data_IF_081449665821
#
_entry.id   IF_081449665821
#
_cell.length_a   1.000
_cell.length_b   1.000
_cell.length_c   1.000
_cell.angle_alpha   90.00
_cell.angle_beta   90.00
_cell.angle_gamma   90.00
#
_symmetry.space_group_name_H-M   'P 1'
#
loop_
_entity.id
_entity.type
_entity.pdbx_description
1 polymer ?
#
# COMPACT_ATOMS: atom_id res chain seq x y z
N UNK A 1 -11.35 41.01 -39.15
CA UNK A 1 -10.62 39.63 -38.89
C UNK A 1 -9.65 40.01 -37.58
N UNK A 2 -9.67 39.98 -36.51
CA UNK A 2 -8.81 39.82 -35.93
C UNK A 2 -8.59 38.75 -34.98
N UNK A 3 -7.55 38.09 -35.54
CA UNK A 3 -6.54 36.68 -34.58
C UNK A 3 -5.90 37.14 -33.68
N UNK A 4 -6.32 36.28 -32.71
CA UNK A 4 -5.89 36.37 -31.33
C UNK A 4 -5.18 35.07 -31.52
N UNK A 5 -3.88 34.72 -31.66
CA UNK A 5 -3.00 33.45 -31.21
C UNK A 5 -2.47 33.28 -29.60
N UNK A 6 -3.27 32.63 -29.18
CA UNK A 6 -3.27 32.32 -27.48
C UNK A 6 -2.09 31.13 -27.65
N UNK A 7 -1.00 31.89 -27.01
CA UNK A 7 0.33 30.67 -26.96
C UNK A 7 0.38 29.89 -25.72
N UNK A 8 -0.40 28.83 -25.19
CA UNK A 8 -0.10 27.98 -24.31
C UNK A 8 1.33 27.82 -24.14
N UNK A 9 1.46 28.33 -23.43
CA UNK A 9 3.07 27.82 -22.62
C UNK A 9 2.17 26.25 -21.57
N UNK A 10 2.66 25.13 -22.09
CA UNK A 10 2.49 23.78 -21.03
C UNK A 10 3.99 23.44 -20.87
N UNK A 11 3.60 24.19 -19.59
CA UNK A 11 4.70 23.86 -18.35
C UNK A 11 4.80 22.38 -18.06
N UNK A 12 5.55 21.44 -18.45
CA UNK A 12 5.70 19.99 -18.47
C UNK A 12 5.73 20.35 -16.96
N UNK A 13 5.61 20.24 -15.40
CA UNK A 13 6.41 20.19 -14.58
C UNK A 13 6.57 18.61 -14.52
N UNK A 14 7.65 18.05 -15.04
CA UNK A 14 7.87 16.52 -15.00
C UNK A 14 8.36 16.73 -13.54
N UNK A 15 7.53 15.92 -12.34
CA UNK A 15 7.74 15.62 -10.75
C UNK A 15 8.47 14.38 -11.38
N UNK A 16 9.84 14.75 -10.90
CA UNK A 16 11.09 14.30 -10.73
C UNK A 16 10.85 12.51 -9.74
N UNK A 17 10.44 11.31 -10.51
CA UNK A 17 10.29 9.99 -9.66
C UNK A 17 11.37 9.97 -8.72
N UNK A 18 11.06 9.72 -7.34
CA UNK A 18 12.24 9.34 -7.16
C UNK A 18 12.04 7.95 -6.52
N UNK A 19 13.17 7.19 -7.08
CA UNK A 19 12.97 5.81 -6.88
C UNK A 19 13.43 5.24 -5.27
N UNK A 20 13.16 4.66 -4.69
CA UNK A 20 14.03 4.30 -3.27
C UNK A 20 14.23 3.31 -3.81
N UNK A 21 15.72 2.26 -3.08
CA UNK A 21 15.86 1.38 -3.21
C UNK A 21 15.09 0.07 -2.82
N UNK A 22 14.95 0.70 -1.78
CA UNK A 22 14.09 -0.70 -1.14
C UNK A 22 13.08 -0.07 0.10
N UNK A 23 11.48 -0.59 0.09
CA UNK A 23 10.94 0.09 0.66
C UNK A 23 10.09 -1.13 1.43
N UNK A 24 9.96 -1.21 2.64
CA UNK A 24 9.31 -2.46 3.86
C UNK A 24 7.78 -2.11 3.79
N UNK A 25 6.78 -3.11 3.61
CA UNK A 25 5.59 -3.07 3.28
C UNK A 25 4.77 -4.16 4.08
N UNK A 26 3.95 -4.00 4.87
CA UNK A 26 2.78 -5.11 4.79
C UNK A 26 1.26 -4.00 4.61
N UNK A 27 0.87 -5.57 4.46
CA UNK A 27 -0.73 -5.04 4.54
C UNK A 27 -1.73 -5.67 5.84
N UNK A 28 -2.95 -5.13 5.64
CA UNK A 28 -4.08 -5.16 6.83
C UNK A 28 -5.27 -5.54 5.61
N UNK A 29 -5.86 -6.23 5.53
CA UNK A 29 -7.24 -6.77 5.79
C UNK A 29 -8.45 -6.86 6.90
N UNK A 30 -9.16 -6.05 6.84
CA UNK A 30 -10.33 -6.02 7.85
C UNK A 30 -11.72 -6.44 7.54
N UNK A 31 -12.54 -7.71 7.85
CA UNK A 31 -13.23 -7.91 7.04
C UNK A 31 -14.48 -7.43 8.93
N UNK A 32 -15.54 -7.01 8.49
CA UNK A 32 -16.10 -6.30 9.65
C UNK A 32 -17.42 -7.72 9.83
N UNK A 33 -17.71 -8.74 8.56
CA UNK A 33 -18.67 -10.21 9.07
C UNK A 33 -18.00 -10.82 9.81
N UNK A 34 -16.53 -11.17 9.81
CA UNK A 34 -16.17 -12.24 10.56
C UNK A 34 -15.51 -11.59 11.47
N UNK A 35 -15.45 -10.57 12.03
CA UNK A 35 -14.58 -9.67 13.14
C UNK A 35 -13.32 -9.93 13.19
N UNK A 36 -12.69 -10.14 11.88
CA UNK A 36 -11.21 -10.35 11.44
C UNK A 36 -10.20 -9.39 10.82
N UNK A 37 -9.02 -9.38 11.65
CA UNK A 37 -8.27 -8.83 11.04
C UNK A 37 -7.37 -9.19 10.74
N UNK A 38 -6.86 -9.46 9.10
CA UNK A 38 -6.02 -10.04 8.85
C UNK A 38 -4.79 -9.19 8.30
N UNK A 39 -3.57 -9.79 8.78
CA UNK A 39 -1.99 -9.25 8.66
C UNK A 39 -1.28 -9.73 7.75
N UNK A 40 -0.66 -9.62 6.71
CA UNK A 40 0.47 -10.31 5.71
C UNK A 40 1.88 -9.86 6.45
N UNK A 41 2.78 -10.84 6.25
CA UNK A 41 4.39 -10.57 6.89
C UNK A 41 4.46 -9.16 5.89
N UNK A 42 5.84 -8.92 6.89
CA UNK A 42 6.24 -7.12 5.68
C UNK A 42 7.45 -7.93 5.19
N UNK A 43 7.47 -7.51 4.26
CA UNK A 43 8.00 -7.87 3.01
C UNK A 43 9.08 -6.19 2.27
N UNK A 44 10.38 -6.75 1.53
CA UNK A 44 10.87 -5.57 1.22
C UNK A 44 10.55 -5.65 -0.35
N UNK A 45 10.25 -4.59 -1.05
CA UNK A 45 10.13 -4.15 -2.36
C UNK A 45 11.06 -3.27 -3.02
N UNK A 46 11.88 -3.82 -3.76
CA UNK A 46 13.40 -3.41 -4.19
C UNK A 46 12.42 -2.28 -5.31
N UNK A 47 13.28 -0.84 -5.58
CA UNK A 47 13.07 -0.37 -6.48
C UNK A 47 11.80 0.57 -7.09
N UNK A 48 11.02 1.01 -5.41
CA UNK A 48 9.62 1.39 -5.99
C UNK A 48 9.31 3.27 -6.26
N UNK A 49 8.20 3.52 -6.77
CA UNK A 49 8.62 4.62 -6.69
C UNK A 49 7.90 5.28 -5.54
N UNK A 50 7.79 6.06 -5.02
CA UNK A 50 7.54 7.57 -3.87
C UNK A 50 6.94 8.56 -4.37
N UNK A 51 5.53 8.88 -3.94
CA UNK A 51 5.30 10.39 -4.08
C UNK A 51 5.96 11.76 -3.79
N UNK A 52 6.94 12.11 -4.08
CA UNK A 52 7.56 13.44 -4.08
C UNK A 52 9.03 13.54 -2.84
N UNK A 53 8.58 14.08 -1.83
CA UNK A 53 9.33 14.33 -0.44
C UNK A 53 9.08 12.95 0.54
N UNK A 54 7.87 13.06 0.19
CA UNK A 54 7.19 11.93 1.01
C UNK A 54 7.32 10.50 0.90
N UNK A 55 8.26 9.38 1.99
CA UNK A 55 8.55 8.36 1.84
C UNK A 55 7.55 7.00 1.72
N UNK A 56 6.45 7.66 0.29
CA UNK A 56 4.88 7.27 0.62
C UNK A 56 5.36 6.40 -0.71
N UNK A 57 4.19 5.45 -1.01
CA UNK A 57 4.29 4.36 -2.41
C UNK A 57 3.38 5.75 -3.39
N UNK A 58 4.09 5.88 -4.47
CA UNK A 58 3.03 6.67 -5.21
C UNK A 58 1.76 5.69 -5.65
N UNK A 59 2.65 4.16 -6.14
CA UNK A 59 1.36 3.14 -6.58
C UNK A 59 0.29 2.39 -4.98
N UNK A 60 0.24 3.31 -4.04
CA UNK A 60 0.16 2.33 -2.85
C UNK A 60 -1.66 1.72 -3.13
N UNK A 61 -2.56 2.65 -3.92
CA UNK A 61 -3.48 1.73 -4.41
C UNK A 61 -3.85 0.49 -5.01
N UNK A 62 -2.58 0.20 -5.59
CA UNK A 62 -2.41 -0.81 -6.42
C UNK A 62 -2.06 -2.01 -5.17
N UNK A 63 -1.35 -2.04 -4.59
CA UNK A 63 -0.49 -2.97 -3.49
C UNK A 63 -1.77 -3.34 -2.55
N UNK A 64 -2.66 -2.14 -2.03
CA UNK A 64 -4.00 -2.63 -1.48
C UNK A 64 -4.47 -3.20 -2.39
N UNK A 65 -5.20 -3.25 -3.48
CA UNK A 65 -5.69 -3.96 -4.05
C UNK A 65 -4.91 -5.88 -4.94
N UNK A 66 -3.81 -5.57 -4.99
CA UNK A 66 -3.06 -6.92 -4.97
C UNK A 66 -3.93 -7.72 -3.20
N UNK A 67 -3.51 -7.24 -2.45
CA UNK A 67 -4.50 -7.62 -0.99
C UNK A 67 -5.76 -7.81 -0.95
N UNK A 68 -6.69 -7.27 -1.75
CA UNK A 68 -8.25 -7.69 -1.82
C UNK A 68 -8.15 -8.76 -2.67
N UNK A 69 -7.40 -8.89 -4.09
CA UNK A 69 -7.58 -9.66 -4.85
C UNK A 69 -7.03 -11.23 -4.39
N UNK A 70 -6.24 -10.94 -3.79
CA UNK A 70 -5.85 -12.28 -2.73
C UNK A 70 -7.24 -12.99 -2.03
N UNK A 71 -7.83 -11.84 -0.95
CA UNK A 71 -9.06 -12.31 0.06
C UNK A 71 -10.51 -12.61 -1.19
N UNK A 72 -10.08 -11.88 -2.73
CA UNK A 72 -11.32 -12.38 -3.02
C UNK A 72 -11.82 -13.56 -4.40
N UNK A 73 -10.55 -13.94 -4.28
CA UNK A 73 -9.64 -15.46 -4.82
C UNK A 73 -9.99 -16.47 -4.00
N UNK A 74 -9.96 -16.51 -2.52
CA UNK A 74 -10.34 -16.91 -0.88
C UNK A 74 -11.81 -16.67 -0.95
N UNK A 75 -12.62 -16.35 -1.83
CA UNK A 75 -14.15 -16.09 -1.27
C UNK A 75 -14.78 -15.62 -0.43
N UNK A 76 -13.64 -14.59 0.57
CA UNK A 76 -13.53 -13.64 1.06
C UNK A 76 -13.88 -12.18 0.65
N UNK A 77 -14.84 -11.66 0.65
CA UNK A 77 -15.24 -10.62 0.21
C UNK A 77 -15.53 -9.02 1.10
N UNK A 78 -15.41 -8.28 1.05
CA UNK A 78 -15.81 -6.71 1.60
C UNK A 78 -14.72 -6.35 2.25
N UNK A 79 -13.60 -7.05 2.72
CA UNK A 79 -12.37 -6.41 3.60
C UNK A 79 -12.25 -5.27 3.02
N UNK A 80 -11.80 -4.49 3.85
CA UNK A 80 -11.29 -2.87 4.35
C UNK A 80 -9.54 -3.29 4.12
N UNK A 81 -9.11 -2.95 2.70
CA UNK A 81 -7.48 -3.70 2.48
C UNK A 81 -6.38 -2.37 2.22
N UNK A 82 -6.04 -2.26 3.32
CA UNK A 82 -4.60 -1.00 3.17
C UNK A 82 -3.34 -1.66 3.63
N UNK A 83 -2.23 -1.11 2.77
CA UNK A 83 -1.04 -1.07 2.85
C UNK A 83 -0.70 -0.47 3.40
N UNK A 84 0.60 -0.24 4.34
CA UNK A 84 1.62 0.14 5.71
C UNK A 84 2.83 0.01 4.98
N UNK A 85 3.28 1.35 4.86
CA UNK A 85 4.85 1.10 4.30
C UNK A 85 5.41 2.22 4.83
N UNK A 86 7.32 1.97 5.28
CA UNK A 86 8.51 2.87 5.37
C UNK A 86 9.68 2.32 5.24
N UNK A 87 10.73 2.87 4.80
CA UNK A 87 11.78 2.92 4.40
C UNK A 87 13.11 2.35 5.53
N UNK A 88 12.08 2.10 6.42
CA UNK A 88 12.68 1.67 8.19
C UNK A 88 12.15 0.60 8.44
N UNK A 89 12.51 -0.87 8.42
CA UNK A 89 11.61 -1.63 8.76
C UNK A 89 11.02 -2.12 10.25
N UNK A 90 12.47 -1.83 11.57
CA UNK A 90 12.00 -1.89 12.54
C UNK A 90 11.00 -0.57 13.03
N UNK A 91 10.77 0.55 12.37
CA UNK A 91 9.72 1.31 12.75
C UNK A 91 8.26 1.15 12.15
N UNK A 92 8.45 0.33 10.51
CA UNK A 92 7.45 -0.39 10.70
C UNK A 92 6.57 -1.57 11.61
N UNK A 93 7.56 -2.56 12.34
CA UNK A 93 7.58 -3.42 12.62
C UNK A 93 6.79 -3.02 14.32
N UNK A 94 7.55 -1.41 14.58
CA UNK A 94 6.46 -1.35 15.35
C UNK A 94 5.16 -0.85 15.51
N UNK A 95 4.91 -0.01 14.08
CA UNK A 95 3.68 0.51 13.96
C UNK A 95 2.91 -0.95 13.56
N UNK A 96 3.09 -2.20 13.00
CA UNK A 96 2.22 -3.01 12.82
C UNK A 96 1.72 -4.10 14.23
N UNK A 97 2.61 -3.90 15.31
CA UNK A 97 2.14 -4.62 16.67
C UNK A 97 1.57 -3.40 17.25
N UNK A 98 1.48 -2.15 17.16
CA UNK A 98 0.82 -1.21 17.88
C UNK A 98 -1.03 -1.01 17.20
N UNK A 99 -0.90 -1.59 15.83
CA UNK A 99 -2.13 -1.70 14.59
C UNK A 99 -3.02 -3.20 15.78
N UNK A 100 -2.26 -4.47 15.48
CA UNK A 100 -2.55 -5.33 15.83
C UNK A 100 -2.83 -5.22 17.57
N UNK A 101 -2.48 -4.81 18.43
CA UNK A 101 -2.80 -4.86 19.85
C UNK A 101 -3.97 -3.44 19.88
N UNK A 102 -4.19 -2.27 18.94
CA UNK A 102 -5.32 -1.68 18.88
C UNK A 102 -6.29 -2.53 18.39
N UNK A 103 -6.20 -3.27 17.09
CA UNK A 103 -7.35 -3.89 16.42
C UNK A 103 -8.18 -5.20 17.76
N UNK A 104 -7.03 -5.75 18.27
CA UNK A 104 -7.56 -7.00 19.58
C UNK A 104 -8.14 -6.19 20.53
N UNK A 105 -7.42 -4.82 21.30
CA UNK A 105 -7.87 -4.59 22.07
C UNK A 105 -8.90 -3.58 22.08
N UNK A 106 -9.26 -2.42 21.14
CA UNK A 106 -9.65 -1.08 21.28
C UNK A 106 -11.16 -1.82 20.72
N UNK A 107 -10.95 -2.79 19.53
CA UNK A 107 -12.10 -2.72 18.57
C UNK A 107 -12.07 -4.35 18.80
N UNK A 108 -11.69 -5.40 19.38
CA UNK A 108 -12.08 -6.42 20.03
C UNK A 108 -11.76 -7.12 18.72
N UNK A 109 -11.43 -7.31 17.52
CA UNK A 109 -11.31 -8.07 16.22
C UNK A 109 -10.08 -9.52 16.52
N UNK A 110 -10.31 -10.46 15.70
CA UNK A 110 -9.64 -11.74 16.03
C UNK A 110 -8.34 -11.30 14.90
N UNK A 111 -7.16 -11.84 15.84
CA UNK A 111 -6.21 -11.07 14.79
C UNK A 111 -5.48 -12.12 13.71
N UNK A 112 -5.60 -12.56 12.47
CA UNK A 112 -4.82 -13.60 12.00
C UNK A 112 -3.66 -12.84 10.93
N UNK A 113 -2.71 -13.89 11.01
CA UNK A 113 -1.32 -13.59 9.96
C UNK A 113 -1.40 -14.43 8.65
N UNK A 114 -1.59 -14.28 7.42
CA UNK A 114 -1.21 -14.57 6.47
C UNK A 114 0.33 -15.56 5.91
N UNK A 115 0.41 -15.99 5.75
CA UNK A 115 1.73 -17.02 5.95
C UNK A 115 2.39 -16.54 4.52
N UNK A 116 3.72 -16.34 5.00
CA UNK A 116 4.58 -15.30 3.31
C UNK A 116 4.93 -16.67 2.35
N UNK A 117 4.63 -17.66 2.01
CA UNK A 117 4.21 -18.41 1.15
C UNK A 117 2.57 -18.28 0.48
N UNK A 118 1.71 -17.66 0.88
CA UNK A 118 0.59 -17.34 0.99
C UNK A 118 0.60 -16.41 -0.52
N UNK A 119 1.25 -14.90 0.10
CA UNK A 119 1.50 -13.49 -0.70
C UNK A 119 2.04 -13.48 -0.18
N UNK A 120 2.50 -12.49 -1.35
CA UNK A 120 3.64 -12.40 -1.84
C UNK A 120 3.34 -10.05 -3.25
N UNK A 121 3.75 -9.62 -2.01
CA UNK A 121 3.24 -8.51 -3.09
C UNK A 121 4.03 -8.14 -4.28
N UNK A 122 3.72 -7.97 -5.75
CA UNK A 122 4.43 -7.29 -7.01
C UNK A 122 4.36 -6.18 -7.13
N UNK A 123 6.08 -5.75 -7.30
CA UNK A 123 6.46 -4.24 -7.74
C UNK A 123 5.27 -3.66 -8.68
N UNK A 124 4.93 -2.92 -8.59
CA UNK A 124 4.19 -2.33 -9.55
C UNK A 124 5.34 -1.14 -9.80
N UNK A 125 4.92 -1.07 -11.09
CA UNK A 125 5.83 -0.13 -12.14
C UNK A 125 4.50 0.89 -12.93
N UNK A 126 4.57 2.15 -12.71
CA UNK A 126 3.95 2.84 -13.92
C UNK A 126 4.04 2.40 -14.88
N UNK A 127 2.75 1.64 -16.54
CA UNK A 127 3.78 1.74 -17.82
C UNK A 127 3.44 3.39 -18.14
N UNK A 128 4.80 3.31 -18.77
CA UNK A 128 5.04 4.71 -19.15
C UNK A 128 4.27 4.99 -20.65
#
# INVERSE_FOLDING_TARGET
MTLVVAVCFAVSVSAKDRKVKTMYVFGIATSFNDSTAYFTPIQAIDSVETFGKTKLLANKQEYSYQLRNFFERKGIQHETCITVNSTNKAKLEKSMLKLKQKYAKKWNLSIQNIDGGEFTFERVVMAQ
#
